data_IF_594740637222
#
_entry.id   IF_594740637222
#
_cell.length_a   1.000
_cell.length_b   1.000
_cell.length_c   1.000
_cell.angle_alpha   90.00
_cell.angle_beta   90.00
_cell.angle_gamma   90.00
#
_symmetry.space_group_name_H-M   'P 1'
#
loop_
_entity.id
_entity.type
_entity.pdbx_description
1 polymer ?
#
# COMPACT_ATOMS: atom_id res chain seq x y z
N UNK A 1 43.14 -28.87 23.50
CA UNK A 1 42.86 -27.89 21.93
C UNK A 1 41.39 -28.38 21.93
N UNK A 2 40.35 -26.90 22.67
CA UNK A 2 39.24 -26.85 22.03
C UNK A 2 38.72 -26.53 21.00
N UNK A 3 38.45 -27.69 19.82
CA UNK A 3 37.83 -26.76 18.38
C UNK A 3 36.65 -26.32 18.70
N UNK A 4 36.50 -24.83 18.04
CA UNK A 4 35.16 -23.96 18.12
C UNK A 4 34.44 -24.37 16.81
N UNK A 5 33.90 -24.91 16.98
CA UNK A 5 32.51 -25.01 15.67
C UNK A 5 31.71 -23.63 15.72
N UNK A 6 31.98 -22.67 14.63
CA UNK A 6 31.38 -21.38 14.21
C UNK A 6 30.52 -22.05 13.51
N UNK A 7 29.26 -21.85 14.16
CA UNK A 7 27.99 -22.72 13.58
C UNK A 7 27.36 -20.27 12.62
N UNK A 8 27.59 -20.94 11.34
CA UNK A 8 27.52 -19.87 10.92
C UNK A 8 25.88 -19.85 10.65
N UNK A 9 24.80 -19.36 11.12
CA UNK A 9 23.31 -19.53 11.09
C UNK A 9 23.21 -18.68 9.75
N UNK A 10 23.31 -19.34 8.68
CA UNK A 10 22.63 -18.93 7.46
C UNK A 10 21.04 -18.43 7.45
N UNK A 11 20.45 -17.66 8.01
CA UNK A 11 19.18 -17.23 8.26
C UNK A 11 18.48 -17.03 6.70
N UNK A 12 17.86 -17.66 5.80
CA UNK A 12 17.14 -17.84 4.53
C UNK A 12 16.29 -17.15 5.13
N UNK A 13 16.71 -15.61 4.73
CA UNK A 13 14.73 -14.28 5.05
C UNK A 13 13.88 -15.35 3.49
N UNK A 14 13.25 -15.78 4.10
CA UNK A 14 12.12 -16.97 3.30
C UNK A 14 11.46 -15.33 2.69
N UNK A 15 11.51 -14.13 1.85
CA UNK A 15 10.75 -14.03 1.70
C UNK A 15 9.73 -14.66 0.96
N UNK A 16 8.55 -14.54 1.28
CA UNK A 16 7.10 -15.07 1.29
C UNK A 16 7.06 -14.71 0.17
N UNK A 17 6.96 -15.50 -1.38
CA UNK A 17 6.19 -15.04 -3.05
C UNK A 17 5.41 -14.50 -2.84
N UNK A 18 5.87 -12.93 -2.30
CA UNK A 18 4.40 -12.19 -2.95
C UNK A 18 4.85 -11.46 -3.98
N UNK A 19 4.59 -11.92 -5.56
CA UNK A 19 4.74 -11.17 -6.80
C UNK A 19 3.99 -9.88 -6.83
N UNK A 20 4.84 -8.66 -7.27
CA UNK A 20 4.43 -7.45 -6.98
C UNK A 20 2.77 -7.31 -7.92
N UNK A 21 2.06 -6.69 -7.88
CA UNK A 21 0.20 -6.63 -8.66
C UNK A 21 0.73 -6.19 -9.69
N UNK A 22 0.35 -6.55 -10.60
CA UNK A 22 0.07 -6.02 -12.02
C UNK A 22 -1.24 -5.93 -12.23
N UNK A 23 -1.80 -5.26 -12.60
CA UNK A 23 -3.61 -5.07 -13.52
C UNK A 23 -3.78 -5.96 -14.91
N UNK A 24 -4.59 -6.21 -14.96
CA UNK A 24 -4.35 -7.22 -16.50
C UNK A 24 -4.46 -6.04 -17.34
N UNK A 25 -4.27 -6.83 -19.00
CA UNK A 25 -3.99 -5.49 -20.07
C UNK A 25 -5.67 -4.95 -19.71
N UNK A 26 -6.39 -5.43 -19.83
CA UNK A 26 -7.93 -4.58 -20.00
C UNK A 26 -7.64 -3.62 -18.90
N UNK A 27 -7.11 -3.55 -17.68
CA UNK A 27 -7.53 -2.06 -16.60
C UNK A 27 -5.79 -1.60 -16.74
N UNK A 28 -4.65 -2.10 -17.31
CA UNK A 28 -3.32 -1.19 -17.11
C UNK A 28 -3.50 0.04 -18.37
N UNK A 29 -4.33 0.13 -18.85
CA UNK A 29 -4.78 0.91 -20.35
C UNK A 29 -5.06 2.56 -19.53
N UNK A 30 -5.89 2.17 -18.20
CA UNK A 30 -6.46 3.01 -17.20
C UNK A 30 -5.62 3.63 -16.22
N UNK A 31 -4.20 2.72 -16.12
CA UNK A 31 -2.85 3.17 -15.07
C UNK A 31 -1.90 3.72 -15.96
N UNK A 32 -1.82 4.46 -16.56
CA UNK A 32 -1.22 5.48 -17.05
C UNK A 32 -0.72 6.97 -16.76
N UNK A 33 0.35 7.60 -17.15
CA UNK A 33 0.38 9.45 -16.91
C UNK A 33 -0.45 9.89 -17.88
N UNK A 34 -1.00 9.33 -18.75
CA UNK A 34 -1.74 10.45 -19.67
C UNK A 34 -3.56 10.09 -18.43
N UNK A 35 -3.61 9.18 -17.74
CA UNK A 35 -5.13 9.23 -16.70
C UNK A 35 -5.03 9.73 -15.44
N UNK A 36 -3.52 9.67 -14.88
CA UNK A 36 -3.26 10.11 -13.78
C UNK A 36 -1.88 10.95 -12.96
N UNK A 37 -1.93 11.69 -12.78
CA UNK A 37 -0.78 12.90 -12.25
C UNK A 37 0.39 11.63 -11.90
N UNK A 38 0.39 11.05 -11.06
CA UNK A 38 1.13 9.73 -10.68
C UNK A 38 0.46 8.48 -10.78
N UNK A 39 1.03 7.61 -11.63
CA UNK A 39 0.95 5.88 -11.24
C UNK A 39 1.87 5.71 -9.98
N UNK A 40 1.23 5.50 -8.92
CA UNK A 40 1.75 4.86 -7.88
C UNK A 40 1.47 3.13 -7.65
N UNK A 41 3.15 2.52 -7.82
CA UNK A 41 3.09 1.10 -7.50
C UNK A 41 3.29 0.86 -5.87
N UNK A 42 1.70 0.50 -5.19
CA UNK A 42 2.63 -0.21 -3.98
C UNK A 42 2.63 -1.35 -3.47
N UNK A 43 2.95 -1.97 -4.80
CA UNK A 43 3.63 -3.43 -4.43
C UNK A 43 2.22 -4.24 -4.40
N UNK A 44 1.45 -4.45 -3.25
CA UNK A 44 0.08 -4.83 -3.48
C UNK A 44 -1.07 -4.57 -4.13
N UNK A 45 -1.41 -3.63 -4.49
CA UNK A 45 -2.11 -2.45 -5.54
C UNK A 45 -1.57 -1.53 -6.15
N UNK A 46 -2.06 -1.09 -7.29
CA UNK A 46 -1.67 0.55 -7.68
C UNK A 46 -2.95 1.42 -7.60
N UNK A 47 -2.27 2.22 -7.26
CA UNK A 47 -3.17 4.05 -6.88
C UNK A 47 -3.08 5.05 -8.13
N UNK A 48 -3.88 5.41 -8.68
CA UNK A 48 -4.45 6.21 -10.13
C UNK A 48 -4.30 7.52 -8.67
N UNK A 49 -3.08 8.47 -9.17
CA UNK A 49 -3.12 9.38 -8.07
C UNK A 49 -3.34 11.05 -9.02
N UNK A 50 -4.09 11.96 -8.64
CA UNK A 50 -4.06 13.17 -9.05
C UNK A 50 -3.91 14.48 -8.36
N UNK A 51 -2.93 15.01 -8.54
CA UNK A 51 -2.46 16.54 -7.86
C UNK A 51 -3.14 17.63 -7.54
N UNK A 52 -4.47 17.40 -8.73
CA UNK A 52 -5.35 18.57 -8.65
C UNK A 52 -6.60 18.42 -7.29
N UNK A 53 -6.72 16.99 -7.46
CA UNK A 53 -7.27 16.56 -6.26
C UNK A 53 -6.56 16.40 -5.14
N UNK A 54 -5.26 15.96 -5.26
CA UNK A 54 -4.35 15.49 -4.00
C UNK A 54 -4.97 14.08 -3.42
N UNK A 55 -5.48 13.20 -4.49
CA UNK A 55 -6.49 12.23 -4.08
C UNK A 55 -6.39 10.91 -4.68
N UNK A 56 -6.55 9.99 -4.60
CA UNK A 56 -6.50 9.46 -5.60
C UNK A 56 -7.62 8.84 -6.68
N UNK A 57 -7.85 8.65 -7.71
CA UNK A 57 -8.97 9.01 -9.04
C UNK A 57 -8.97 7.21 -9.25
N UNK A 58 -8.69 6.61 -8.80
CA UNK A 58 -8.81 5.06 -9.14
C UNK A 58 -7.91 3.72 -8.45
N UNK A 59 -8.19 3.03 -7.98
CA UNK A 59 -7.28 1.95 -7.11
C UNK A 59 -7.55 0.67 -7.74
N UNK A 60 -6.61 -0.18 -8.49
CA UNK A 60 -6.14 -2.08 -9.06
C UNK A 60 -5.62 -2.76 -8.10
N UNK A 61 -6.25 -3.71 -7.79
CA UNK A 61 -5.75 -4.95 -6.67
C UNK A 61 -6.49 -5.82 -6.66
N UNK A 62 -5.90 -7.13 -6.57
CA UNK A 62 -6.58 -8.55 -6.48
C UNK A 62 -6.95 -8.79 -5.23
N UNK A 63 -8.60 -9.31 -5.60
CA UNK A 63 -9.21 -9.85 -4.43
C UNK A 63 -9.28 -11.02 -4.82
N UNK A 64 -8.22 -12.36 -4.24
CA UNK A 64 -8.67 -13.63 -3.81
C UNK A 64 -8.99 -13.90 -2.23
N UNK A 65 -9.21 -15.08 -2.36
CA UNK A 65 -9.57 -16.11 -1.19
C UNK A 65 -8.89 -15.74 -0.19
N UNK A 66 -7.34 -16.32 -0.38
CA UNK A 66 -6.12 -16.68 -0.06
C UNK A 66 -5.64 -14.60 0.56
N UNK A 67 -6.06 -13.78 -0.10
CA UNK A 67 -5.72 -12.36 0.47
C UNK A 67 -6.57 -12.14 1.47
N UNK A 68 -7.73 -12.98 2.04
CA UNK A 68 -8.45 -13.09 3.49
C UNK A 68 -8.39 -14.29 4.52
N UNK A 69 -7.45 -15.05 4.09
CA UNK A 69 -7.06 -15.59 5.10
C UNK A 69 -5.97 -15.33 6.24
N UNK A 70 -5.42 -14.15 5.67
CA UNK A 70 -4.26 -13.56 6.81
C UNK A 70 -5.20 -12.52 8.29
N UNK A 71 -4.22 -12.89 9.42
CA UNK A 71 -5.24 -11.94 10.78
C UNK A 71 -4.82 -10.73 10.40
N UNK A 72 -6.00 -10.15 10.71
CA UNK A 72 -6.08 -9.08 10.90
C UNK A 72 -5.39 -8.09 11.58
N UNK A 73 -4.34 -6.98 11.77
CA UNK A 73 -3.64 -5.80 12.36
C UNK A 73 -4.56 -6.03 13.84
N UNK A 74 -4.04 -6.39 14.60
CA UNK A 74 -4.99 -6.19 15.97
C UNK A 74 -4.64 -4.39 16.33
N UNK A 75 -3.36 -3.98 16.00
CA UNK A 75 -3.59 -2.39 16.56
C UNK A 75 -3.87 -1.98 15.07
N UNK A 76 -4.51 -0.78 15.23
CA UNK A 76 -4.33 -0.10 13.99
C UNK A 76 -3.26 1.25 13.61
N UNK A 77 -2.49 1.00 12.55
CA UNK A 77 -1.49 1.37 12.40
C UNK A 77 -1.71 3.35 12.42
N UNK A 78 -1.07 4.06 12.41
CA UNK A 78 -1.12 5.19 12.20
C UNK A 78 -1.26 5.61 9.85
N UNK A 79 -1.78 6.73 10.28
CA UNK A 79 -1.91 7.09 9.04
C UNK A 79 -0.87 7.92 8.60
N UNK A 80 0.30 7.60 7.39
CA UNK A 80 1.51 7.68 6.88
C UNK A 80 1.43 8.48 5.47
N UNK A 81 2.08 9.81 5.50
CA UNK A 81 2.37 10.31 4.44
C UNK A 81 3.22 9.65 3.41
N UNK A 82 2.73 9.72 2.17
CA UNK A 82 2.93 8.93 1.02
C UNK A 82 4.45 9.82 0.75
N UNK A 83 5.46 9.43 1.08
CA UNK A 83 6.88 9.96 0.40
C UNK A 83 7.07 9.84 -0.89
N UNK A 84 6.63 8.97 -1.79
CA UNK A 84 6.77 8.59 -3.07
C UNK A 84 6.21 10.02 -3.70
N UNK A 85 4.99 10.22 -3.32
CA UNK A 85 4.16 11.99 -4.32
C UNK A 85 5.12 13.11 -3.85
N UNK A 86 5.37 14.39 -4.44
CA UNK A 86 6.31 15.20 -3.99
C UNK A 86 5.48 16.20 -2.98
N UNK A 87 6.20 16.75 -2.15
CA UNK A 87 5.17 17.30 -1.33
C UNK A 87 4.24 18.68 -1.06
N UNK A 88 4.66 19.08 -2.48
CA UNK A 88 3.18 20.02 -3.17
C UNK A 88 2.25 19.13 -3.65
N UNK A 89 1.78 18.40 -3.30
CA UNK A 89 0.67 17.38 -4.09
C UNK A 89 0.55 16.36 -3.08
N UNK A 90 0.98 16.08 -2.12
CA UNK A 90 1.03 15.41 -1.02
C UNK A 90 -0.14 15.59 -0.29
N UNK A 91 -1.19 14.95 0.05
CA UNK A 91 -2.07 15.02 1.42
C UNK A 91 -1.39 14.11 2.55
N UNK A 92 -1.52 14.78 3.77
CA UNK A 92 -1.05 15.05 4.82
C UNK A 92 -1.96 14.29 5.81
N UNK A 93 -2.03 13.75 7.07
CA UNK A 93 -2.74 13.57 8.54
C UNK A 93 -3.33 14.82 8.93
N UNK A 94 -2.45 16.03 8.85
CA UNK A 94 -2.79 17.02 9.20
C UNK A 94 -4.19 17.93 7.98
N UNK A 95 -4.26 17.40 7.32
CA UNK A 95 -4.94 18.09 6.21
C UNK A 95 -6.56 18.13 6.33
N UNK A 96 -6.38 16.32 7.28
CA UNK A 96 -7.76 16.01 7.87
C UNK A 96 -8.16 16.38 9.06
N UNK A 97 -6.96 16.84 10.26
CA UNK A 97 -7.23 17.26 11.20
C UNK A 97 -8.58 18.64 11.32
N UNK A 98 -9.50 18.60 12.22
CA UNK A 98 -10.17 19.39 11.94
C UNK A 98 -11.17 19.49 11.06
N UNK A 99 -11.07 19.00 9.78
CA UNK A 99 -11.94 19.54 8.68
C UNK A 99 -13.45 18.87 8.49
N UNK A 100 -13.58 18.05 9.98
CA UNK A 100 -15.16 17.48 9.30
C UNK A 100 -15.34 15.76 8.87
N UNK A 101 -14.23 15.92 8.32
CA UNK A 101 -14.21 14.68 7.43
C UNK A 101 -13.07 13.27 8.01
N UNK A 102 -13.69 11.94 8.17
CA UNK A 102 -12.96 10.59 8.67
C UNK A 102 -11.71 10.71 7.28
N UNK A 103 -10.49 9.58 7.58
CA UNK A 103 -9.68 9.07 6.68
C UNK A 103 -9.95 7.50 6.21
N UNK A 104 -11.08 7.88 5.24
CA UNK A 104 -11.73 7.02 4.38
C UNK A 104 -10.41 6.09 3.77
N UNK A 105 -10.37 4.96 3.96
CA UNK A 105 -9.74 3.81 2.62
C UNK A 105 -10.68 4.10 1.52
N UNK A 106 -9.87 4.26 0.48
CA UNK A 106 -10.04 3.58 -1.38
C UNK A 106 -10.15 1.96 -1.13
N UNK A 107 -8.83 1.78 -0.96
CA UNK A 107 -8.66 0.50 -0.79
C UNK A 107 -8.60 -0.12 0.51
N UNK A 108 -9.76 -0.86 1.24
CA UNK A 108 -10.04 -1.65 2.44
C UNK A 108 -8.47 -2.09 3.01
N UNK A 109 -8.35 -2.04 4.05
CA UNK A 109 -7.30 -2.62 4.67
C UNK A 109 -7.81 -4.16 5.27
N UNK A 110 -9.06 -4.77 5.09
CA UNK A 110 -9.78 -5.80 5.19
C UNK A 110 -9.48 -6.71 3.99
N UNK A 111 -9.58 -6.08 2.98
CA UNK A 111 -8.97 -6.33 1.54
C UNK A 111 -7.53 -7.09 1.40
N UNK A 112 -6.64 -6.67 2.58
CA UNK A 112 -5.26 -7.41 2.39
C UNK A 112 -4.75 -7.54 3.08
N UNK A 113 -5.31 -8.88 3.73
CA UNK A 113 -4.84 -9.02 5.24
C UNK A 113 -3.80 -10.48 4.73
N UNK A 114 -3.03 -11.09 3.93
CA UNK A 114 -2.50 -11.69 2.96
C UNK A 114 -1.08 -11.34 3.86
N UNK A 115 -0.74 -10.23 3.92
CA UNK A 115 0.56 -9.85 4.99
C UNK A 115 0.53 -8.29 6.17
N UNK A 116 1.48 -8.33 6.94
CA UNK A 116 1.27 -6.96 7.88
C UNK A 116 1.40 -6.19 6.71
N UNK A 117 2.11 -6.11 6.17
CA UNK A 117 3.04 -4.94 4.75
C UNK A 117 1.87 -4.69 3.77
N UNK A 118 1.30 -5.60 3.21
CA UNK A 118 -0.47 -5.37 2.71
C UNK A 118 -1.34 -4.83 3.36
N UNK A 119 -1.41 -4.93 4.65
CA UNK A 119 -2.30 -4.01 4.99
C UNK A 119 -1.82 -2.54 5.72
N UNK A 120 -0.43 -2.58 6.18
CA UNK A 120 0.05 -1.51 6.62
C UNK A 120 0.10 -0.37 5.23
N UNK A 121 0.30 -1.03 4.04
CA UNK A 121 0.17 0.01 2.81
C UNK A 121 -1.23 0.78 2.46
N UNK A 122 -2.27 0.02 3.13
CA UNK A 122 -3.84 0.80 3.02
C UNK A 122 -3.46 2.11 3.86
N UNK A 123 -2.69 2.07 4.68
CA UNK A 123 -2.46 3.19 5.60
C UNK A 123 -1.94 4.87 4.81
N UNK A 124 -1.37 4.60 4.00
CA UNK A 124 -0.78 5.94 3.26
C UNK A 124 -1.61 6.93 2.98
N UNK A 125 -1.67 7.85 3.25
CA UNK A 125 -2.09 9.34 3.00
C UNK A 125 -2.52 9.10 0.85
N UNK A 126 -1.93 8.52 0.14
CA UNK A 126 -2.33 8.16 -1.16
C UNK A 126 -3.47 7.50 -1.28
N UNK A 127 -3.89 6.57 -0.35
CA UNK A 127 -4.78 5.80 -0.52
C UNK A 127 -6.44 6.46 0.28
N UNK A 128 -6.25 7.34 0.81
CA UNK A 128 -7.49 8.04 1.88
C UNK A 128 -8.11 9.26 1.49
N UNK A 129 -8.93 8.68 1.54
CA UNK A 129 -10.20 10.29 0.77
C UNK A 129 -11.12 10.92 1.90
N UNK A 130 -11.32 11.96 2.13
CA UNK A 130 -12.19 12.54 3.18
C UNK A 130 -13.47 11.79 2.79
#
# INVERSE_FOLDING_TARGET
>A
MKKLIILSLLSTLAFADYNQYKPSEDFAKYFTKQNCSQVLDKFYYINCYDYSLKGTKAVAYRLEADNLKGEQIKKRPRFEDDTNIPKKYRTTWSDYKNSGYDRGHTLSNASMRKTTQAQRSTFLMSNITP
#
